data_IF_589698008322
#
_entry.id   IF_589698008322
#
_cell.length_a   1.000
_cell.length_b   1.000
_cell.length_c   1.000
_cell.angle_alpha   90.00
_cell.angle_beta   90.00
_cell.angle_gamma   90.00
#
_symmetry.space_group_name_H-M   'P 1'
#
loop_
_entity.id
_entity.type
_entity.pdbx_description
1 polymer ?
#
# COMPACT_ATOMS: atom_id res chain seq x y z
N UNK A 1 19.01 13.47 -13.65
CA UNK A 1 19.05 12.20 -13.00
C UNK A 1 18.32 12.52 -12.06
N UNK A 2 17.54 12.01 -11.53
CA UNK A 2 16.95 12.34 -10.14
C UNK A 2 17.64 11.64 -8.82
N UNK A 3 18.05 12.73 -7.69
CA UNK A 3 18.45 12.28 -6.74
C UNK A 3 18.27 11.51 -5.76
N UNK A 4 16.88 11.00 -6.13
CA UNK A 4 15.98 10.31 -5.12
C UNK A 4 15.78 8.59 -4.97
N UNK A 5 16.97 8.39 -6.24
CA UNK A 5 16.68 6.62 -6.63
C UNK A 5 18.31 6.40 -6.16
N UNK A 6 19.28 7.06 -5.40
CA UNK A 6 20.56 6.78 -5.44
C UNK A 6 20.44 5.36 -4.12
N UNK A 7 21.38 4.43 -4.53
CA UNK A 7 21.62 3.39 -3.12
C UNK A 7 22.06 4.25 -2.09
N UNK A 8 22.86 5.17 -2.12
CA UNK A 8 23.45 5.65 -0.78
C UNK A 8 22.05 6.51 -0.32
N UNK A 9 21.18 7.52 -0.59
CA UNK A 9 20.21 7.54 -0.05
C UNK A 9 19.03 6.34 0.49
N UNK A 10 18.88 5.94 0.27
CA UNK A 10 17.93 4.45 0.29
C UNK A 10 18.79 4.22 1.98
N UNK A 11 20.29 3.60 1.37
CA UNK A 11 20.63 3.35 2.94
C UNK A 11 21.24 4.75 3.86
N UNK A 12 21.19 5.91 3.66
CA UNK A 12 20.98 7.13 4.46
C UNK A 12 19.75 7.10 5.04
N UNK A 13 18.53 6.83 4.39
CA UNK A 13 17.26 6.93 4.78
C UNK A 13 16.40 5.76 5.46
N UNK A 14 17.00 4.24 5.50
CA UNK A 14 17.37 3.42 6.23
C UNK A 14 17.58 3.81 8.11
N UNK A 15 19.06 4.29 7.69
CA UNK A 15 19.93 4.62 8.73
C UNK A 15 19.19 5.45 9.62
N UNK A 16 19.02 6.78 9.40
CA UNK A 16 18.20 7.99 9.76
C UNK A 16 17.04 7.34 10.63
N UNK A 17 16.09 6.14 9.46
CA UNK A 17 14.87 5.79 10.69
C UNK A 17 15.14 5.16 11.25
N UNK A 18 16.54 3.90 11.73
CA UNK A 18 17.03 2.86 12.14
C UNK A 18 17.30 3.93 13.91
N UNK A 19 18.27 4.72 13.79
CA UNK A 19 18.78 5.94 14.41
C UNK A 19 18.01 6.45 15.34
N UNK A 20 16.76 7.22 14.77
CA UNK A 20 15.19 7.51 15.12
C UNK A 20 14.72 6.66 16.02
N UNK A 21 14.12 5.55 15.58
CA UNK A 21 13.66 4.59 16.15
C UNK A 21 14.61 4.07 17.75
N UNK A 22 15.93 4.02 17.56
CA UNK A 22 16.69 3.68 18.57
C UNK A 22 15.96 4.63 19.99
N UNK A 23 16.40 6.06 19.64
CA UNK A 23 16.20 7.25 20.71
C UNK A 23 14.89 7.38 21.10
N UNK A 24 13.85 6.99 20.44
CA UNK A 24 12.54 6.40 20.84
C UNK A 24 12.50 5.65 22.28
N UNK A 25 13.42 3.90 21.57
CA UNK A 25 12.88 2.66 22.38
C UNK A 25 14.26 3.19 24.01
N UNK A 26 15.34 4.21 23.62
CA UNK A 26 15.40 4.41 24.63
C UNK A 26 14.72 5.55 25.61
N UNK A 27 14.11 6.51 25.24
CA UNK A 27 13.39 7.38 25.79
C UNK A 27 12.62 6.80 26.17
N UNK A 28 11.39 5.44 25.61
CA UNK A 28 10.54 4.73 26.34
C UNK A 28 11.04 3.57 27.94
N UNK A 29 12.41 2.84 27.31
CA UNK A 29 13.02 2.42 27.95
C UNK A 29 13.44 3.41 29.64
N UNK A 30 13.95 4.78 29.65
CA UNK A 30 14.32 5.34 30.80
C UNK A 30 12.93 5.85 31.87
N UNK A 31 11.83 5.75 30.51
CA UNK A 31 10.41 6.13 31.12
C UNK A 31 9.90 4.77 32.29
N UNK A 32 10.02 3.62 31.66
CA UNK A 32 9.77 2.22 32.30
C UNK A 32 10.88 2.24 32.73
N UNK A 33 12.25 2.09 33.36
CA UNK A 33 12.90 2.40 34.69
C UNK A 33 12.72 3.58 35.49
N UNK A 34 11.54 4.14 35.60
CA UNK A 34 11.54 5.51 36.05
C UNK A 34 13.12 5.82 36.86
N UNK A 35 13.70 6.01 35.55
CA UNK A 35 14.73 7.06 35.93
C UNK A 35 14.92 8.35 36.26
N UNK A 36 15.79 9.53 36.58
CA UNK A 36 15.89 10.62 36.59
C UNK A 36 16.13 11.08 35.27
N UNK A 37 14.89 12.17 34.21
CA UNK A 37 15.20 12.57 33.20
C UNK A 37 14.52 11.92 32.40
N UNK A 38 14.02 10.62 32.58
CA UNK A 38 12.96 9.97 31.79
C UNK A 38 11.81 11.04 31.47
N UNK A 39 11.72 11.68 31.19
CA UNK A 39 10.71 12.28 30.79
C UNK A 39 11.16 13.51 30.12
N UNK A 40 12.68 13.87 30.22
CA UNK A 40 12.95 14.39 29.12
C UNK A 40 13.56 13.46 27.73
N UNK A 41 13.84 12.83 27.97
CA UNK A 41 14.31 11.54 27.22
C UNK A 41 13.41 11.18 26.34
N UNK A 42 11.83 10.89 27.04
CA UNK A 42 11.11 10.54 26.25
C UNK A 42 10.42 11.63 25.11
N UNK A 43 10.31 13.07 26.20
CA UNK A 43 10.05 13.71 24.51
C UNK A 43 11.09 14.05 23.54
N UNK A 44 12.39 14.25 23.80
CA UNK A 44 13.32 14.26 22.79
C UNK A 44 13.16 12.69 21.85
N UNK A 45 12.89 12.07 22.49
CA UNK A 45 12.64 10.58 21.59
C UNK A 45 10.97 11.05 20.69
N UNK A 46 10.42 11.25 21.13
CA UNK A 46 8.78 11.39 20.90
C UNK A 46 9.10 12.54 19.27
N UNK A 47 9.86 13.55 20.03
CA UNK A 47 10.20 14.60 19.00
C UNK A 47 11.15 14.06 17.55
N UNK A 48 11.90 13.22 17.89
CA UNK A 48 12.71 12.70 16.88
C UNK A 48 11.57 11.62 16.06
N UNK A 49 11.08 11.04 16.54
CA UNK A 49 9.88 10.43 15.68
C UNK A 49 9.21 11.14 14.72
N UNK A 50 8.56 12.11 15.20
CA UNK A 50 7.43 13.27 14.78
C UNK A 50 8.44 13.79 13.23
N UNK A 51 9.67 14.14 13.58
CA UNK A 51 10.30 14.79 12.35
C UNK A 51 10.93 13.45 11.30
N UNK A 52 10.54 12.66 11.85
CA UNK A 52 10.97 11.22 10.76
C UNK A 52 9.81 10.93 9.64
N UNK A 53 9.09 11.14 10.62
CA UNK A 53 7.35 10.55 9.59
C UNK A 53 6.83 11.92 8.84
N UNK A 54 6.97 13.13 9.09
CA UNK A 54 7.28 14.29 8.48
C UNK A 54 8.64 14.49 7.45
N UNK A 55 9.22 13.95 7.54
CA UNK A 55 10.20 13.74 6.56
C UNK A 55 9.88 12.58 5.45
N UNK A 56 9.16 11.82 5.86
CA UNK A 56 8.84 9.89 5.39
C UNK A 56 7.90 10.83 4.52
N UNK A 57 7.08 11.34 4.79
CA UNK A 57 5.42 11.97 4.60
C UNK A 57 6.32 12.81 3.25
N UNK A 58 6.75 13.50 3.36
CA UNK A 58 7.50 14.50 2.10
C UNK A 58 8.06 13.45 1.37
N UNK A 59 8.88 12.32 1.33
CA UNK A 59 10.04 11.77 0.48
C UNK A 59 8.78 10.88 -0.29
N UNK A 60 7.39 10.79 -0.07
CA UNK A 60 6.89 9.83 -0.75
C UNK A 60 7.36 8.32 -0.52
N UNK A 61 6.00 7.23 -0.82
CA UNK A 61 6.57 5.78 -0.58
C UNK A 61 7.26 5.32 -2.41
N UNK A 62 8.64 5.03 -1.63
CA UNK A 62 9.18 4.42 -3.11
C UNK A 62 8.67 3.00 -3.34
N UNK A 63 8.65 2.50 -4.88
CA UNK A 63 7.65 1.30 -5.34
C UNK A 63 8.88 0.41 -5.19
N UNK A 64 9.05 -0.41 -4.30
CA UNK A 64 9.79 -1.45 -4.05
C UNK A 64 9.63 -2.63 -5.37
N UNK A 65 10.73 -2.30 -6.07
CA UNK A 65 10.75 -3.44 -7.79
C UNK A 65 11.47 -4.36 -7.41
N UNK A 66 10.51 -5.47 -6.87
CA UNK A 66 11.40 -6.79 -6.88
C UNK A 66 12.13 -7.52 -8.45
N UNK A 67 12.90 -6.54 -8.87
CA UNK A 67 13.22 -7.51 -9.94
C UNK A 67 13.89 -8.68 -10.16
N UNK A 68 14.63 -9.20 -8.93
CA UNK A 68 15.21 -10.21 -8.65
C UNK A 68 13.89 -11.80 -8.41
N UNK A 69 12.95 -11.63 -8.71
CA UNK A 69 12.21 -12.36 -8.34
C UNK A 69 11.56 -12.54 -9.96
N UNK A 70 11.22 -11.57 -10.96
CA UNK A 70 11.41 -11.88 -12.42
C UNK A 70 12.23 -12.24 -13.07
N UNK A 71 14.08 -11.75 -12.48
CA UNK A 71 15.26 -12.30 -13.28
C UNK A 71 16.19 -12.66 -12.28
N UNK A 72 16.14 -13.79 -11.94
CA UNK A 72 17.55 -14.91 -10.89
C UNK A 72 18.30 -14.30 -11.97
N UNK A 73 19.55 -14.20 -10.97
CA UNK A 73 20.41 -13.63 -11.36
C UNK A 73 21.70 -11.72 -11.29
N UNK A 74 20.31 -11.03 -10.88
CA UNK A 74 20.52 -9.77 -10.93
C UNK A 74 21.86 -9.37 -9.82
N UNK A 75 21.52 -10.14 -8.99
CA UNK A 75 22.51 -9.75 -7.44
C UNK A 75 23.96 -10.42 -7.66
N UNK A 76 24.49 -11.23 -8.74
CA UNK A 76 25.59 -11.44 -8.69
C UNK A 76 26.36 -10.98 -9.71
N UNK A 77 27.16 -10.06 -9.18
CA UNK A 77 28.15 -8.68 -9.27
C UNK A 77 29.67 -9.82 -9.84
N UNK A 78 29.93 -10.92 -9.88
CA UNK A 78 30.62 -11.95 -10.21
C UNK A 78 30.47 -12.92 -11.63
N UNK A 79 29.08 -12.80 -11.57
CA UNK A 79 29.08 -13.65 -12.50
C UNK A 79 29.64 -13.49 -14.13
N UNK A 80 30.08 -14.25 -14.50
CA UNK A 80 31.28 -13.96 -15.87
C UNK A 80 29.78 -13.89 -16.76
N UNK A 81 30.10 -12.52 -17.51
CA UNK A 81 29.32 -12.06 -18.01
C UNK A 81 29.12 -12.98 -19.47
N UNK A 82 28.03 -13.74 -19.87
CA UNK A 82 27.51 -14.63 -20.71
C UNK A 82 27.31 -13.69 -21.48
N UNK A 83 27.86 -13.49 -22.32
CA UNK A 83 27.29 -12.92 -23.53
C UNK A 83 25.88 -13.19 -24.37
N UNK A 84 25.24 -12.74 -25.12
CA UNK A 84 23.84 -12.81 -25.06
C UNK A 84 24.15 -13.00 -26.63
N UNK A 85 24.13 -14.64 -26.32
CA UNK A 85 24.30 -15.47 -27.45
C UNK A 85 23.38 -16.46 -27.56
N UNK A 86 21.94 -16.26 -27.99
CA UNK A 86 20.82 -17.25 -28.16
C UNK A 86 21.67 -18.75 -28.24
N UNK A 87 21.98 -19.26 -27.23
CA UNK A 87 22.60 -20.73 -27.90
C UNK A 87 23.94 -20.49 -27.03
N UNK A 88 24.60 -21.07 -26.27
CA UNK A 88 25.96 -21.11 -26.01
C UNK A 88 26.87 -21.59 -27.45
N UNK A 89 27.78 -21.05 -27.50
CA UNK A 89 28.57 -21.10 -28.69
C UNK A 89 30.08 -20.63 -27.66
N UNK A 90 31.07 -21.90 -28.01
CA UNK A 90 32.55 -21.91 -27.46
C UNK A 90 33.15 -21.10 -29.19
N UNK A 91 34.00 -20.35 -29.15
CA UNK A 91 34.57 -19.62 -30.33
C UNK A 91 34.80 -20.49 -31.08
N UNK A 92 34.12 -20.11 -32.45
CA UNK A 92 33.90 -21.18 -34.02
C UNK A 92 35.01 -20.30 -34.45
N UNK A 93 36.42 -20.80 -34.06
CA UNK A 93 37.39 -20.68 -35.67
C UNK A 93 37.82 -21.97 -36.09
N UNK A 94 36.52 -22.45 -36.79
CA UNK A 94 36.64 -23.30 -38.30
C UNK A 94 35.40 -23.11 -38.77
N UNK A 95 35.96 -23.21 -40.38
CA UNK A 95 35.37 -23.17 -41.50
C UNK A 95 33.62 -23.10 -41.53
N UNK A 96 32.62 -22.67 -42.25
CA UNK A 96 31.27 -22.95 -42.34
C UNK A 96 31.06 -24.41 -43.32
N UNK A 97 30.88 -25.33 -42.50
CA UNK A 97 30.33 -26.58 -43.11
C UNK A 97 29.13 -26.38 -43.56
N UNK A 98 28.19 -26.11 -45.02
CA UNK A 98 27.42 -25.82 -45.21
C UNK A 98 26.34 -26.95 -45.12
N UNK A 99 26.91 -28.06 -44.56
CA UNK A 99 25.90 -29.66 -44.39
C UNK A 99 25.60 -29.45 -43.43
N UNK A 100 26.25 -29.00 -42.30
CA UNK A 100 25.38 -28.51 -41.16
C UNK A 100 24.42 -27.86 -40.62
N UNK A 101 24.68 -26.40 -41.69
CA UNK A 101 23.89 -25.69 -41.51
C UNK A 101 22.51 -26.00 -42.62
N UNK A 102 23.05 -27.27 -43.70
CA UNK A 102 21.46 -27.69 -44.42
C UNK A 102 20.21 -28.53 -43.17
N UNK A 103 21.08 -29.46 -42.87
CA UNK A 103 20.96 -30.28 -41.57
C UNK A 103 20.02 -29.42 -40.85
N UNK A 104 20.51 -28.33 -40.02
CA UNK A 104 19.96 -27.32 -38.83
C UNK A 104 18.29 -26.36 -39.78
N UNK A 105 18.66 -26.46 -40.76
CA UNK A 105 17.55 -25.57 -41.64
C UNK A 105 16.14 -26.61 -41.88
N UNK A 106 16.68 -27.92 -42.46
CA UNK A 106 15.48 -29.17 -42.82
C UNK A 106 14.82 -29.27 -40.81
N UNK A 107 15.56 -29.26 -39.76
CA UNK A 107 15.12 -29.23 -38.65
C UNK A 107 14.19 -28.14 -37.60
N UNK A 108 14.59 -26.65 -38.39
CA UNK A 108 14.02 -25.78 -38.23
C UNK A 108 12.31 -25.57 -39.09
N UNK A 109 12.60 -25.70 -40.21
CA UNK A 109 11.73 -26.11 -41.26
C UNK A 109 10.10 -27.37 -40.51
N UNK A 110 10.76 -28.12 -39.21
CA UNK A 110 9.80 -29.21 -39.32
C UNK A 110 9.23 -28.19 -37.67
N UNK A 111 9.84 -27.52 -37.15
CA UNK A 111 10.09 -26.52 -36.01
C UNK A 111 8.75 -25.72 -36.21
N UNK A 112 8.86 -24.86 -37.79
CA UNK A 112 8.23 -24.02 -37.91
C UNK A 112 6.73 -24.87 -38.01
N UNK A 113 6.67 -25.56 -38.79
CA UNK A 113 5.48 -26.45 -39.05
C UNK A 113 4.84 -26.87 -37.78
N UNK A 114 5.59 -27.30 -36.60
CA UNK A 114 4.88 -27.60 -35.37
C UNK A 114 4.24 -26.15 -34.85
N UNK A 115 4.98 -24.98 -35.29
CA UNK A 115 4.55 -23.70 -34.09
C UNK A 115 3.57 -23.43 -34.98
N UNK A 116 3.25 -23.55 -36.53
CA UNK A 116 2.04 -23.44 -37.39
C UNK A 116 1.09 -24.37 -37.13
N UNK A 117 1.37 -25.39 -36.59
CA UNK A 117 0.04 -26.08 -35.96
C UNK A 117 -0.72 -25.80 -34.77
N UNK A 118 0.56 -25.36 -33.64
CA UNK A 118 0.08 -25.15 -32.52
C UNK A 118 -0.49 -23.14 -32.73
N UNK A 119 -0.14 -22.54 -33.64
CA UNK A 119 -0.58 -21.52 -33.84
C UNK A 119 -2.26 -21.69 -34.58
N UNK A 120 -2.41 -22.70 -35.67
CA UNK A 120 -4.24 -23.27 -35.76
C UNK A 120 -4.43 -23.64 -34.55
N UNK A 121 -4.17 -24.07 -33.55
CA UNK A 121 -4.73 -24.78 -32.02
C UNK A 121 -4.92 -23.39 -30.96
N UNK A 122 -3.99 -22.21 -31.55
CA UNK A 122 -4.34 -21.26 -30.60
C UNK A 122 -5.40 -20.52 -31.34
N UNK A 123 -5.51 -20.45 -32.74
CA UNK A 123 -6.76 -19.96 -33.37
C UNK A 123 -8.03 -20.42 -32.52
N UNK A 124 -8.02 -21.69 -32.64
CA UNK A 124 -9.24 -22.27 -31.99
C UNK A 124 -9.54 -21.78 -30.65
N UNK A 125 -8.32 -21.79 -29.93
CA UNK A 125 -8.60 -21.06 -28.52
C UNK A 125 -9.15 -19.45 -28.07
N UNK A 126 -9.16 -18.70 -29.46
CA UNK A 126 -9.40 -17.20 -30.30
C UNK A 126 -10.75 -17.21 -29.62
N UNK A 127 -11.93 -18.76 -30.11
CA UNK A 127 -13.30 -18.29 -29.71
C UNK A 127 -14.34 -18.96 -28.23
N UNK A 128 -12.85 -18.75 -27.63
CA UNK A 128 -13.24 -18.91 -26.39
C UNK A 128 -13.64 -17.82 -25.68
N UNK A 129 -14.92 -17.77 -24.95
CA UNK A 129 -15.85 -17.10 -24.39
C UNK A 129 -15.65 -15.35 -23.75
N UNK A 130 -16.25 -14.94 -24.43
CA UNK A 130 -16.72 -13.37 -24.36
C UNK A 130 -17.89 -13.21 -23.69
N UNK A 131 -18.92 -14.47 -23.10
CA UNK A 131 -19.87 -14.57 -22.58
C UNK A 131 -19.75 -14.10 -20.85
N UNK A 132 -18.75 -14.34 -20.40
CA UNK A 132 -18.28 -14.40 -18.98
C UNK A 132 -17.94 -13.15 -18.86
N UNK A 133 -16.88 -12.24 -19.47
CA UNK A 133 -16.71 -10.89 -19.24
C UNK A 133 -18.34 -10.00 -19.76
N UNK A 134 -18.91 -10.13 -20.29
CA UNK A 134 -20.03 -9.09 -20.95
C UNK A 134 -20.94 -9.09 -19.47
N UNK A 135 -21.46 -10.18 -18.36
CA UNK A 135 -22.01 -10.12 -17.31
C UNK A 135 -21.28 -9.89 -16.04
N UNK A 136 -20.00 -9.55 -16.04
CA UNK A 136 -19.06 -9.30 -15.20
C UNK A 136 -19.05 -7.74 -14.93
N UNK A 137 -18.92 -7.01 -16.33
CA UNK A 137 -18.93 -5.80 -16.67
C UNK A 137 -20.40 -5.23 -16.12
N UNK A 138 -21.30 -5.90 -16.21
CA UNK A 138 -23.41 -5.40 -16.03
C UNK A 138 -23.07 -5.74 -14.99
N UNK A 139 -22.57 -6.68 -13.67
CA UNK A 139 -22.45 -6.62 -12.37
C UNK A 139 -21.79 -5.74 -11.69
N UNK A 140 -20.68 -5.19 -12.15
CA UNK A 140 -19.73 -4.26 -11.93
C UNK A 140 -20.71 -2.80 -11.83
N UNK A 141 -21.42 -2.56 -13.00
CA UNK A 141 -22.12 -1.12 -13.09
C UNK A 141 -22.81 -1.38 -12.14
N UNK A 142 -23.68 -2.41 -12.15
CA UNK A 142 -24.76 -2.84 -10.76
C UNK A 142 -24.14 -2.37 -9.22
N UNK A 143 -23.15 -2.66 -9.29
CA UNK A 143 -22.28 -2.69 -8.06
C UNK A 143 -22.11 -1.02 -7.91
N UNK A 144 -21.40 -0.46 -8.68
CA UNK A 144 -21.19 1.03 -8.59
C UNK A 144 -22.47 1.93 -8.45
N UNK A 145 -23.40 1.67 -9.15
CA UNK A 145 -24.98 2.39 -8.80
C UNK A 145 -25.03 2.05 -7.34
N UNK A 146 -25.28 0.57 -6.80
CA UNK A 146 -26.02 0.34 -5.19
C UNK A 146 -24.55 1.17 -4.22
N UNK A 147 -23.30 1.42 -4.72
CA UNK A 147 -22.41 1.51 -4.03
C UNK A 147 -22.89 3.14 -3.89
N UNK A 148 -23.67 3.95 -4.62
CA UNK A 148 -23.51 5.89 -4.53
C UNK A 148 -24.94 5.82 -4.25
N UNK A 149 -26.12 5.18 -3.96
CA UNK A 149 -27.43 4.96 -3.33
C UNK A 149 -26.81 4.79 -1.68
N UNK A 150 -25.75 3.89 -0.95
CA UNK A 150 -25.31 3.64 0.04
C UNK A 150 -24.80 4.46 0.73
N UNK A 151 -23.93 5.09 -0.04
CA UNK A 151 -22.90 6.48 0.32
C UNK A 151 -24.29 8.20 0.31
N UNK A 152 -25.66 8.19 -0.36
CA UNK A 152 -26.41 9.07 -0.29
C UNK A 152 -27.38 8.98 1.07
N UNK A 153 -27.97 7.44 1.24
CA UNK A 153 -28.53 6.99 2.34
C UNK A 153 -27.84 7.35 4.16
N UNK A 154 -26.17 7.12 3.24
CA UNK A 154 -25.08 7.27 4.42
C UNK A 154 -25.37 8.87 4.39
N UNK A 155 -25.44 9.93 3.65
CA UNK A 155 -25.25 11.21 4.19
C UNK A 155 -26.46 11.97 4.60
N UNK A 156 -27.40 10.78 4.03
CA UNK A 156 -28.73 11.38 5.15
C UNK A 156 -29.12 10.59 6.40
N UNK A 157 -28.01 9.83 7.02
CA UNK A 157 -28.31 9.16 8.06
C UNK A 157 -27.22 9.74 9.25
N UNK A 158 -26.14 10.23 8.50
CA UNK A 158 -25.42 11.84 8.67
C UNK A 158 -25.88 12.88 9.67
N UNK A 159 -26.90 13.84 8.59
CA UNK A 159 -27.91 14.57 8.98
C UNK A 159 -28.90 14.36 9.78
N UNK A 160 -29.49 13.15 10.10
CA UNK A 160 -30.51 12.69 11.01
C UNK A 160 -29.66 12.67 12.13
N UNK A 161 -28.74 12.17 12.29
CA UNK A 161 -27.89 11.88 13.62
C UNK A 161 -27.22 13.31 14.21
N UNK A 162 -27.24 14.28 13.42
CA UNK A 162 -26.83 15.89 13.57
C UNK A 162 -28.07 16.52 14.32
N UNK A 163 -29.41 16.21 13.77
CA UNK A 163 -30.56 16.79 14.09
C UNK A 163 -30.95 16.06 15.45
N UNK A 164 -30.71 14.45 15.48
CA UNK A 164 -30.71 13.92 16.87
C UNK A 164 -30.18 14.30 18.54
N UNK A 165 -29.07 14.83 17.82
CA UNK A 165 -27.70 15.24 18.73
C UNK A 165 -28.33 17.07 19.04
N UNK A 166 -28.95 17.33 18.56
CA UNK A 166 -29.43 19.03 18.61
C UNK A 166 -30.78 18.78 19.17
N UNK A 167 -31.75 17.94 19.17
CA UNK A 167 -32.84 17.94 20.14
C UNK A 167 -32.19 17.20 21.82
N UNK A 168 -31.50 16.21 21.65
CA UNK A 168 -30.46 15.75 22.98
C UNK A 168 -29.95 17.20 23.99
N UNK A 169 -29.36 17.68 23.22
CA UNK A 169 -28.78 19.17 23.63
C UNK A 169 -29.76 20.05 23.98
N UNK A 170 -31.26 20.34 23.46
CA UNK A 170 -32.28 21.05 23.92
C UNK A 170 -33.02 20.34 24.96
N UNK A 171 -33.17 18.82 25.01
CA UNK A 171 -33.58 17.75 26.27
C UNK A 171 -33.06 18.26 27.18
N UNK A 172 -31.78 18.24 27.07
CA UNK A 172 -30.88 18.14 28.56
C UNK A 172 -30.52 20.14 28.77
N UNK A 173 -30.82 21.04 27.91
CA UNK A 173 -31.24 22.04 28.54
C UNK A 173 -32.43 22.40 29.26
N UNK A 174 -33.43 21.64 28.84
CA UNK A 174 -34.97 22.01 29.17
C UNK A 174 -34.92 20.92 31.10
N UNK A 175 -34.50 19.82 30.53
CA UNK A 175 -34.04 19.09 31.84
C UNK A 175 -33.20 19.97 33.27
N UNK A 176 -32.19 20.30 32.85
CA UNK A 176 -31.01 21.35 33.55
C UNK A 176 -32.35 22.56 33.97
N UNK A 177 -32.95 22.74 32.81
CA UNK A 177 -33.90 24.39 33.96
C UNK A 177 -34.68 23.90 34.99
N UNK A 178 -35.01 22.72 34.48
CA UNK A 178 -36.10 21.81 35.77
C UNK A 178 -35.56 22.05 36.40
N UNK A 179 -34.31 21.38 36.50
CA UNK A 179 -33.69 21.14 37.90
C UNK A 179 -33.63 21.93 38.76
N UNK A 180 -33.01 23.21 37.77
CA UNK A 180 -33.00 24.32 38.25
C UNK A 180 -34.22 25.46 39.33
N UNK A 181 -35.20 24.94 38.04
CA UNK A 181 -36.77 25.62 39.15
C UNK A 181 -36.59 24.63 40.29
N UNK A 182 -36.82 23.16 40.49
CA UNK A 182 -36.97 22.56 41.38
C UNK A 182 -36.38 23.36 42.44
N UNK A 183 -34.77 23.13 42.63
CA UNK A 183 -33.75 23.98 43.51
C UNK A 183 -34.33 25.16 43.74
N UNK A 184 -34.63 26.27 43.03
CA UNK A 184 -35.09 27.39 43.51
C UNK A 184 -36.72 27.26 44.17
N UNK A 185 -37.60 26.16 43.97
CA UNK A 185 -38.07 26.51 44.53
C UNK A 185 -38.74 25.68 45.93
N UNK A 186 -37.57 24.51 45.60
CA UNK A 186 -36.88 23.62 47.43
C UNK A 186 -36.35 24.79 48.34
N UNK A 187 -35.26 25.80 47.88
CA UNK A 187 -34.70 26.89 48.52
C UNK A 187 -35.64 27.36 48.74
N UNK A 188 -36.87 28.28 48.33
CA UNK A 188 -38.10 28.81 48.73
C UNK A 188 -38.77 28.11 50.05
N UNK A 189 -39.20 27.05 49.74
CA UNK A 189 -39.58 25.92 50.42
C UNK A 189 -38.90 25.89 52.06
N UNK A 190 -37.76 25.85 52.09
CA UNK A 190 -37.08 26.07 53.24
C UNK A 190 -36.64 27.38 53.73
N UNK A 191 -36.91 28.24 53.08
CA UNK A 191 -37.16 29.98 53.61
C UNK A 191 -38.16 30.20 54.08
N UNK A 192 -39.18 29.36 53.86
CA UNK A 192 -40.94 29.71 54.38
C UNK A 192 -40.67 28.83 55.44
N UNK A 193 -40.36 27.88 55.79
CA UNK A 193 -39.94 27.35 56.90
C UNK A 193 -39.30 27.13 58.46
N UNK A 194 -38.33 28.23 57.83
CA UNK A 194 -37.10 28.78 58.94
C UNK A 194 -37.48 30.60 59.43
#
# INVERSE_FOLDING_TARGET
MSFLHSKTFKYIKNLIIGVGAAVVLLGALFKLESLPGASLMLTIGLCTEAFIFLFLGLVGPEKDYYWEKLFPGLDDYDAPMQPLTVGGASPVGKALDGEVVEKQLGGMLAELQNVSKNLSALKALQEVDFSGTSEQIKTMSNFYTKLNEAMADLGDSVEDAKAFREQLAGLNKNLSSLNSVYGNVLNAMASIRG
#
